data_IF_411489127210
#
_entry.id   IF_411489127210
#
_cell.length_a   1.000
_cell.length_b   1.000
_cell.length_c   1.000
_cell.angle_alpha   90.00
_cell.angle_beta   90.00
_cell.angle_gamma   90.00
#
_symmetry.space_group_name_H-M   'P 1'
#
loop_
_entity.id
_entity.type
_entity.pdbx_description
1 polymer ?
#
# COMPACT_ATOMS: atom_id res chain seq x y z
N UNK A 1 3.49 -19.83 -15.64
CA UNK A 1 3.23 -18.09 -16.45
C UNK A 1 2.18 -17.99 -16.27
N UNK A 2 2.35 -16.62 -15.77
CA UNK A 2 1.42 -15.37 -15.10
C UNK A 2 1.26 -14.33 -16.62
N UNK A 3 1.42 -14.78 -17.89
CA UNK A 3 1.62 -13.91 -18.95
C UNK A 3 0.85 -14.16 -20.21
N UNK A 4 -0.05 -14.51 -19.53
CA UNK A 4 -1.28 -14.80 -20.17
C UNK A 4 -2.66 -14.44 -19.70
N UNK A 5 -3.16 -13.43 -18.45
CA UNK A 5 -4.04 -12.68 -18.26
C UNK A 5 -4.60 -11.88 -18.73
N UNK A 6 -5.62 -11.15 -19.53
CA UNK A 6 -5.57 -9.92 -20.08
C UNK A 6 -5.86 -9.27 -18.55
N UNK A 7 -5.22 -7.97 -18.43
CA UNK A 7 -4.95 -6.91 -17.64
C UNK A 7 -6.34 -7.04 -17.38
N UNK A 8 -6.56 -7.07 -15.73
CA UNK A 8 -8.25 -6.66 -14.84
C UNK A 8 -8.26 -5.34 -14.77
N UNK A 9 -9.71 -4.97 -14.71
CA UNK A 9 -9.83 -3.63 -14.93
C UNK A 9 -8.55 -2.31 -14.27
N UNK A 10 -8.43 -2.93 -13.35
CA UNK A 10 -7.58 -1.93 -12.37
C UNK A 10 -5.94 -1.85 -12.58
N UNK A 11 -5.58 -2.50 -13.37
CA UNK A 11 -4.27 -3.00 -14.37
C UNK A 11 -3.94 -2.27 -15.73
N UNK A 12 -5.42 -2.14 -16.38
CA UNK A 12 -5.54 -1.72 -17.35
C UNK A 12 -5.55 0.16 -17.42
N UNK A 13 -5.98 0.86 -16.21
CA UNK A 13 -6.07 2.12 -15.88
C UNK A 13 -4.41 3.15 -15.91
N UNK A 14 -4.27 3.96 -15.92
CA UNK A 14 -3.54 5.01 -16.66
C UNK A 14 -2.70 5.61 -15.05
N UNK A 15 -1.71 6.12 -15.96
CA UNK A 15 -0.74 6.51 -14.42
C UNK A 15 -1.38 7.66 -13.41
N UNK A 16 -2.01 7.92 -13.94
CA UNK A 16 -2.91 9.03 -13.26
C UNK A 16 -3.89 8.77 -12.50
N UNK A 17 -4.65 7.95 -12.96
CA UNK A 17 -5.88 6.74 -11.76
C UNK A 17 -5.09 6.85 -10.34
N UNK A 18 -3.52 5.82 -10.72
CA UNK A 18 -2.88 5.45 -9.40
C UNK A 18 -2.29 6.27 -9.03
N UNK A 19 -2.05 7.56 -9.44
CA UNK A 19 -1.70 8.79 -8.50
C UNK A 19 -2.52 9.56 -7.60
N UNK A 20 -3.96 9.60 -7.85
CA UNK A 20 -5.33 9.92 -7.56
C UNK A 20 -5.56 8.59 -6.43
N UNK A 21 -5.35 7.20 -6.72
CA UNK A 21 -5.81 6.66 -5.44
C UNK A 21 -4.40 6.44 -4.39
N UNK A 22 -3.20 6.48 -4.55
CA UNK A 22 -2.13 6.99 -3.39
C UNK A 22 -2.76 8.44 -2.57
N UNK A 23 -2.76 9.20 -3.65
CA UNK A 23 -2.97 10.56 -2.45
C UNK A 23 -4.16 10.51 -1.70
N UNK A 24 -5.40 9.49 -2.06
CA UNK A 24 -6.59 9.23 -1.37
C UNK A 24 -6.02 8.44 -0.39
N UNK A 25 -5.49 7.58 -0.49
CA UNK A 25 -4.66 6.80 0.92
C UNK A 25 -4.11 7.32 2.00
N UNK A 26 -2.91 8.27 1.31
CA UNK A 26 -2.54 9.18 2.08
C UNK A 26 -3.11 10.55 2.80
N UNK A 27 -4.40 10.73 2.50
CA UNK A 27 -5.06 11.69 2.71
C UNK A 27 -5.80 10.72 4.24
N UNK A 28 -6.27 9.54 3.70
CA UNK A 28 -7.36 8.80 4.76
C UNK A 28 -5.79 8.74 6.45
N UNK A 29 -4.88 8.53 5.57
CA UNK A 29 -4.11 8.16 6.74
C UNK A 29 -3.50 9.11 7.53
N UNK A 30 -3.59 10.60 6.57
CA UNK A 30 -3.10 11.80 7.73
C UNK A 30 -4.55 12.61 8.58
N UNK A 31 -5.54 11.92 8.27
CA UNK A 31 -6.74 12.54 8.84
C UNK A 31 -6.89 11.21 10.20
N UNK A 32 -6.52 9.75 9.98
CA UNK A 32 -6.42 9.08 11.05
C UNK A 32 -5.35 8.34 11.61
N UNK A 33 -4.17 8.91 11.80
CA UNK A 33 -3.10 8.63 12.22
C UNK A 33 -2.99 7.73 13.42
N UNK A 34 -3.40 7.60 14.23
CA UNK A 34 -3.71 5.95 15.25
C UNK A 34 -4.12 5.14 14.39
N UNK A 35 -4.69 5.40 13.42
CA UNK A 35 -5.23 4.23 12.70
C UNK A 35 -4.59 3.06 11.46
N UNK A 36 -3.81 4.17 10.99
CA UNK A 36 -2.77 3.89 9.57
C UNK A 36 -1.36 3.98 10.25
N UNK A 37 -1.08 2.74 9.48
CA UNK A 37 0.83 3.19 9.69
C UNK A 37 1.09 3.08 7.95
N UNK A 38 1.93 4.50 7.51
CA UNK A 38 2.20 4.59 6.49
C UNK A 38 3.83 4.18 6.43
N UNK A 39 4.02 2.84 5.50
CA UNK A 39 5.62 2.69 5.40
C UNK A 39 5.71 2.93 3.76
N UNK A 40 7.40 3.09 3.71
CA UNK A 40 7.72 3.26 2.35
C UNK A 40 7.93 1.71 1.73
N UNK A 41 7.01 1.78 0.91
CA UNK A 41 7.25 0.50 0.20
C UNK A 41 8.30 0.15 -0.90
N UNK A 42 8.91 1.26 -1.24
CA UNK A 42 10.66 0.87 -2.08
C UNK A 42 11.23 0.22 -1.51
N UNK A 43 10.84 -0.35 0.32
CA UNK A 43 12.16 -0.91 1.42
C UNK A 43 11.82 -2.15 0.57
N UNK A 44 13.13 -3.20 1.08
CA UNK A 44 12.94 -4.28 0.92
C UNK A 44 11.49 -5.30 1.41
N UNK A 45 10.97 -6.11 0.72
CA UNK A 45 10.08 -6.91 1.19
C UNK A 45 9.95 -7.66 2.83
N UNK A 46 11.32 -7.90 2.84
CA UNK A 46 11.48 -8.59 4.46
C UNK A 46 11.31 -7.36 5.37
N UNK A 47 11.89 -6.23 5.67
CA UNK A 47 11.88 -4.69 6.09
C UNK A 47 10.47 -4.41 6.25
N UNK A 48 9.40 -4.28 5.27
CA UNK A 48 8.24 -3.83 5.48
C UNK A 48 7.47 -5.14 6.50
N UNK A 49 7.78 -6.17 5.82
CA UNK A 49 6.75 -7.33 6.68
C UNK A 49 7.60 -7.39 8.21
N UNK A 50 8.66 -6.65 8.53
CA UNK A 50 9.16 -6.67 9.73
C UNK A 50 8.55 -5.72 10.71
N UNK A 51 8.55 -4.40 10.17
CA UNK A 51 7.60 -3.52 10.62
C UNK A 51 6.28 -3.52 10.89
N UNK A 52 5.54 -4.18 10.18
CA UNK A 52 4.20 -4.62 10.45
C UNK A 52 3.67 -5.49 11.34
N UNK A 53 4.39 -6.31 11.40
CA UNK A 53 4.69 -7.84 12.71
C UNK A 53 4.81 -6.29 13.79
N UNK A 54 6.09 -5.86 13.92
CA UNK A 54 6.05 -5.24 14.80
C UNK A 54 5.17 -4.10 15.44
N UNK A 55 4.39 -3.45 14.59
CA UNK A 55 2.93 -2.88 14.99
C UNK A 55 2.06 -3.31 15.48
N UNK A 56 1.81 -4.90 14.70
CA UNK A 56 1.04 -5.62 15.48
C UNK A 56 1.33 -5.89 16.73
N UNK A 57 2.05 -6.35 17.34
CA UNK A 57 2.72 -7.42 18.43
C UNK A 57 2.68 -5.80 19.60
N UNK A 58 2.79 -4.71 19.09
CA UNK A 58 2.39 -3.75 20.34
C UNK A 58 0.96 -3.31 20.35
N UNK A 59 -0.04 -3.95 19.50
CA UNK A 59 -1.20 -4.07 19.67
C UNK A 59 -2.06 -4.92 20.90
N UNK A 60 -1.04 -6.50 21.20
CA UNK A 60 -1.64 -7.32 21.44
C UNK A 60 -1.07 -7.59 22.80
#
# INVERSE_FOLDING_TARGET
DAADKPFDRLEAEKDDFHARVRDAYLALAAAEPHRFLVIDAAGAPDDIAATVRARVAALL
#
